data_IF_360922702238
#
_entry.id   IF_360922702238
#
_cell.length_a   1.000
_cell.length_b   1.000
_cell.length_c   1.000
_cell.angle_alpha   90.00
_cell.angle_beta   90.00
_cell.angle_gamma   90.00
#
_symmetry.space_group_name_H-M   'P 1'
#
loop_
_entity.id
_entity.type
_entity.pdbx_description
1 polymer ?
#
# COMPACT_ATOMS: atom_id res chain seq x y z
N UNK A 1 -4.00 -5.80 -8.39
CA UNK A 1 -4.74 -6.69 -7.10
C UNK A 1 -5.77 -7.93 -7.65
N UNK A 2 -4.81 -9.10 -7.12
CA UNK A 2 -5.75 -10.10 -7.43
C UNK A 2 -6.75 -10.24 -6.26
N UNK A 3 -8.36 -10.87 -6.68
CA UNK A 3 -9.24 -10.91 -5.68
C UNK A 3 -9.09 -12.72 -5.47
N UNK A 4 -9.57 -12.95 -4.37
CA UNK A 4 -9.61 -14.20 -4.39
C UNK A 4 -11.09 -14.96 -4.03
N UNK A 5 -11.81 -15.73 -5.39
CA UNK A 5 -13.17 -16.08 -5.60
C UNK A 5 -13.32 -17.11 -4.52
N UNK A 6 -14.47 -17.79 -4.52
CA UNK A 6 -15.20 -18.48 -3.39
C UNK A 6 -14.74 -20.11 -3.58
N UNK A 7 -14.22 -20.16 -4.50
CA UNK A 7 -13.73 -21.53 -4.92
C UNK A 7 -12.00 -21.23 -4.48
N UNK A 8 -11.48 -20.40 -4.38
CA UNK A 8 -10.15 -20.35 -4.16
C UNK A 8 -8.96 -19.79 -5.19
N UNK A 9 -9.47 -19.45 -6.25
CA UNK A 9 -8.89 -19.33 -7.44
C UNK A 9 -8.53 -17.48 -7.30
N UNK A 10 -7.18 -17.05 -7.89
CA UNK A 10 -7.35 -15.67 -7.97
C UNK A 10 -7.65 -15.43 -9.20
N UNK A 11 -8.19 -14.37 -9.23
CA UNK A 11 -8.88 -13.20 -10.22
C UNK A 11 -7.67 -12.50 -10.34
N UNK A 12 -6.49 -12.93 -11.09
CA UNK A 12 -5.62 -11.35 -11.21
C UNK A 12 -6.18 -10.22 -12.19
N UNK A 13 -5.40 -9.41 -11.30
CA UNK A 13 -5.70 -8.10 -12.16
C UNK A 13 -7.09 -6.90 -12.08
N UNK A 14 -7.85 -7.34 -11.19
CA UNK A 14 -9.09 -6.71 -10.89
C UNK A 14 -9.27 -5.64 -10.11
N UNK A 15 -7.85 -5.06 -9.93
CA UNK A 15 -7.45 -3.60 -9.84
C UNK A 15 -6.19 -2.93 -10.36
N UNK A 16 -6.41 -2.61 -10.91
CA UNK A 16 -4.50 -1.98 -11.51
C UNK A 16 -4.29 -0.49 -10.97
N UNK A 17 -3.56 0.00 -10.62
CA UNK A 17 -2.76 1.65 -10.12
C UNK A 17 -1.85 1.56 -10.85
N UNK A 18 -1.43 2.11 -11.84
CA UNK A 18 0.22 2.59 -12.13
C UNK A 18 -0.05 4.35 -11.71
N UNK A 19 0.82 4.64 -10.99
CA UNK A 19 1.60 6.07 -10.44
C UNK A 19 2.81 6.64 -11.39
N UNK A 20 3.02 7.71 -11.78
CA UNK A 20 4.49 7.77 -12.11
C UNK A 20 5.11 8.53 -11.02
N UNK A 21 4.59 9.32 -10.24
CA UNK A 21 5.31 9.88 -9.08
C UNK A 21 4.82 9.20 -7.49
N UNK A 22 5.51 8.14 -7.60
CA UNK A 22 4.77 6.90 -6.44
C UNK A 22 4.89 7.77 -5.17
N UNK A 23 6.07 8.50 -4.71
CA UNK A 23 5.83 9.33 -3.17
C UNK A 23 5.03 10.02 -3.04
N UNK A 24 4.63 11.18 -4.39
CA UNK A 24 3.23 12.07 -3.94
C UNK A 24 2.11 11.56 -3.82
N UNK A 25 2.14 10.29 -4.93
CA UNK A 25 0.71 9.74 -4.92
C UNK A 25 0.82 8.76 -3.82
N UNK A 26 1.38 8.01 -3.23
CA UNK A 26 1.19 7.39 -2.07
C UNK A 26 1.16 8.39 -0.85
N UNK A 27 1.60 9.67 -0.52
CA UNK A 27 1.25 10.27 0.08
C UNK A 27 -0.28 10.83 -0.04
N UNK A 28 -1.11 11.11 -1.22
CA UNK A 28 -1.95 12.00 -1.17
C UNK A 28 -2.94 10.86 -1.03
N UNK A 29 -2.88 9.09 -1.66
CA UNK A 29 -3.72 8.01 -1.15
C UNK A 29 -3.61 8.19 0.69
N UNK A 30 -2.44 8.02 0.99
CA UNK A 30 -2.71 7.90 2.67
C UNK A 30 -3.85 9.29 3.88
N UNK A 31 -3.28 10.71 2.59
CA UNK A 31 -3.96 11.60 3.51
C UNK A 31 -3.53 11.93 4.44
N UNK A 32 -4.65 11.91 5.61
CA UNK A 32 -4.16 12.57 6.77
C UNK A 32 -3.42 11.57 7.89
N UNK A 33 -3.02 9.89 7.97
CA UNK A 33 -2.52 9.07 7.80
C UNK A 33 -1.22 8.86 7.44
N UNK A 34 -0.64 10.18 6.74
CA UNK A 34 0.53 9.70 6.15
C UNK A 34 1.74 9.88 6.74
N UNK A 35 1.34 10.54 8.20
CA UNK A 35 2.47 10.76 9.18
C UNK A 35 2.97 9.83 9.91
N UNK A 36 1.68 8.69 9.99
CA UNK A 36 1.54 7.36 11.22
C UNK A 36 2.01 6.48 10.14
N UNK A 37 1.75 6.30 8.65
CA UNK A 37 2.18 5.31 7.76
C UNK A 37 4.25 5.61 7.92
N UNK A 38 4.41 6.92 7.92
CA UNK A 38 5.94 7.56 7.95
C UNK A 38 6.69 6.44 8.87
N UNK A 39 5.86 7.07 9.83
CA UNK A 39 6.50 6.49 11.25
C UNK A 39 6.56 4.97 11.42
N UNK A 40 5.69 4.38 10.95
CA UNK A 40 5.78 2.70 11.22
C UNK A 40 6.60 2.30 10.15
N UNK A 41 6.49 2.61 9.21
CA UNK A 41 7.52 1.67 7.88
C UNK A 41 9.37 2.83 8.40
N UNK A 42 9.49 3.14 9.60
CA UNK A 42 10.73 3.42 9.49
C UNK A 42 11.53 4.68 8.88
N UNK A 43 10.38 5.49 8.50
CA UNK A 43 10.30 7.09 7.65
C UNK A 43 10.51 8.36 8.42
N UNK A 44 11.14 8.49 9.51
CA UNK A 44 10.97 9.09 10.64
C UNK A 44 11.62 10.29 9.89
N UNK A 45 10.75 11.24 9.64
CA UNK A 45 11.41 12.82 9.46
C UNK A 45 11.92 12.62 7.92
N UNK A 46 11.85 12.11 7.08
CA UNK A 46 11.91 11.82 5.41
C UNK A 46 10.36 12.35 5.07
N UNK A 47 10.88 12.77 4.32
CA UNK A 47 10.06 13.45 2.98
C UNK A 47 10.86 12.86 1.61
N UNK A 48 9.87 13.17 0.79
CA UNK A 48 9.99 12.74 -0.71
C UNK A 48 10.81 13.61 -1.09
N UNK A 49 11.77 12.97 -1.60
CA UNK A 49 12.14 11.91 -1.91
C UNK A 49 13.33 11.30 -1.17
N UNK A 50 12.65 9.88 -0.31
CA UNK A 50 13.40 8.88 0.06
C UNK A 50 14.98 8.60 -0.06
N UNK A 51 15.77 9.22 0.59
CA UNK A 51 17.07 9.04 -0.09
C UNK A 51 17.59 7.02 0.55
N UNK A 52 18.79 7.10 -0.61
CA UNK A 52 18.99 5.63 0.02
C UNK A 52 19.69 5.11 1.68
N UNK A 53 19.05 3.62 2.20
CA UNK A 53 19.20 3.65 3.22
C UNK A 53 18.45 2.34 3.54
N UNK A 54 19.40 1.71 4.61
CA UNK A 54 18.73 1.02 5.63
C UNK A 54 17.18 1.40 6.06
N UNK A 55 15.97 1.69 6.35
CA UNK A 55 14.70 1.64 7.32
C UNK A 55 14.30 0.34 8.18
N UNK A 56 14.35 0.86 9.39
CA UNK A 56 13.38 -0.12 9.90
C UNK A 56 12.28 0.07 10.54
N UNK A 57 11.21 -0.68 10.12
CA UNK A 57 10.00 -0.64 10.53
C UNK A 57 9.46 -1.04 11.84
N UNK A 58 8.94 0.00 12.66
CA UNK A 58 9.10 -0.53 13.90
C UNK A 58 7.35 -0.67 14.21
N UNK A 59 6.69 -1.15 12.91
CA UNK A 59 5.41 -1.54 12.81
C UNK A 59 4.40 -0.39 13.22
N UNK A 60 2.52 -0.16 12.35
CA UNK A 60 2.20 0.38 12.43
C UNK A 60 0.76 -0.22 12.98
N UNK A 61 0.20 0.64 13.70
CA UNK A 61 -1.76 0.11 14.21
C UNK A 61 -2.21 0.25 12.84
N UNK A 62 -2.91 -1.04 12.48
CA UNK A 62 -3.74 -0.87 11.59
C UNK A 62 -5.01 -0.05 11.76
N UNK A 63 -5.59 0.58 13.04
CA UNK A 63 -6.98 1.07 13.44
C UNK A 63 -6.51 2.12 12.59
N UNK A 64 -5.88 2.61 12.41
CA UNK A 64 -5.42 4.01 11.52
C UNK A 64 -6.24 3.91 10.07
N UNK A 65 -6.58 2.76 9.56
CA UNK A 65 -6.91 3.11 8.39
C UNK A 65 -8.55 3.11 8.15
N UNK A 66 -8.96 2.97 9.95
CA UNK A 66 -10.21 3.22 9.86
C UNK A 66 -10.95 4.75 9.97
N UNK A 67 -9.62 5.59 10.20
CA UNK A 67 -9.43 6.95 9.96
C UNK A 67 -10.00 7.94 8.46
N UNK A 68 -10.62 9.65 8.73
CA UNK A 68 -10.48 9.18 7.22
C UNK A 68 -9.25 9.44 6.83
N UNK A 69 -8.81 8.68 6.07
CA UNK A 69 -7.95 8.63 4.53
C UNK A 69 -8.80 8.72 3.01
N UNK A 70 -8.05 9.22 2.10
CA UNK A 70 -8.44 8.76 0.64
C UNK A 70 -8.16 7.73 0.47
N UNK A 71 -8.22 6.59 0.97
CA UNK A 71 -8.43 5.22 0.57
C UNK A 71 -9.87 4.45 0.33
N UNK A 72 -9.95 4.19 -0.84
CA UNK A 72 -11.86 3.72 -1.78
C UNK A 72 -12.03 2.82 0.18
N UNK A 73 -13.22 3.67 0.24
CA UNK A 73 -14.33 3.45 1.42
C UNK A 73 -14.85 1.65 0.84
N UNK A 74 -15.07 2.24 -0.21
CA UNK A 74 -15.81 0.93 -0.95
C UNK A 74 -14.96 -0.64 -1.64
N UNK A 75 -14.49 -0.98 -0.62
CA UNK A 75 -13.68 -2.60 -0.86
C UNK A 75 -14.38 -3.85 -0.36
N UNK A 76 -15.15 -4.83 -1.33
CA UNK A 76 -15.88 -5.31 -0.78
C UNK A 76 -15.31 -6.59 0.15
N UNK A 77 -15.63 -7.11 0.88
CA UNK A 77 -14.96 -8.19 2.05
C UNK A 77 -14.82 -8.93 0.89
N UNK A 78 -13.68 -9.49 1.43
CA UNK A 78 -12.40 -10.60 1.03
C UNK A 78 -10.86 -10.74 1.06
N UNK A 79 -10.70 -11.84 0.24
CA UNK A 79 -9.04 -11.63 0.42
C UNK A 79 -8.36 -11.53 -0.74
N UNK A 80 -7.63 -10.05 -1.01
CA UNK A 80 -6.73 -9.72 -1.88
C UNK A 80 -5.17 -10.17 -1.76
N UNK A 81 -4.70 -10.25 -3.44
CA UNK A 81 -3.70 -10.43 -3.50
C UNK A 81 -2.90 -9.17 -4.27
N UNK A 82 -1.96 -8.23 -3.25
CA UNK A 82 -1.68 -6.86 -3.84
C UNK A 82 -0.04 -7.32 -4.39
N UNK A 83 0.18 -6.63 -5.50
CA UNK A 83 1.67 -6.76 -6.09
C UNK A 83 2.05 -5.15 -5.95
N UNK A 84 2.92 -4.59 -5.79
CA UNK A 84 3.55 -3.65 -5.95
C UNK A 84 4.77 -3.77 -6.67
N UNK A 85 4.86 -3.08 -7.77
CA UNK A 85 6.10 -2.95 -8.35
C UNK A 85 6.71 -1.21 -8.38
N UNK A 86 8.12 -1.70 -8.14
CA UNK A 86 8.99 -0.34 -7.98
C UNK A 86 9.69 -0.07 -9.24
N UNK A 87 9.44 0.91 -9.92
CA UNK A 87 10.32 1.26 -11.24
C UNK A 87 10.70 2.94 -11.38
N UNK A 88 12.01 2.34 -11.75
CA UNK A 88 12.80 4.25 -11.62
C UNK A 88 13.48 4.35 -13.23
N UNK A 89 13.05 5.21 -14.30
CA UNK A 89 13.85 5.00 -15.43
C UNK A 89 13.27 3.93 -16.08
N UNK A 90 12.38 3.29 -16.14
CA UNK A 90 11.82 1.97 -16.18
C UNK A 90 12.21 0.72 -16.07
N UNK A 91 13.47 1.11 -15.29
CA UNK A 91 13.76 -0.53 -14.57
C UNK A 91 13.16 -0.62 -13.41
N UNK A 92 12.81 -1.91 -12.94
CA UNK A 92 12.51 -2.29 -11.61
C UNK A 92 13.49 -2.79 -10.91
N UNK A 93 13.25 -2.34 -9.93
CA UNK A 93 14.47 -2.24 -8.94
C UNK A 93 13.85 -2.68 -7.64
N UNK A 94 12.72 -2.87 -7.15
CA UNK A 94 11.63 -3.49 -6.28
C UNK A 94 10.49 -3.65 -6.79
N UNK A 95 10.57 -5.60 -5.96
CA UNK A 95 8.57 -6.00 -6.16
C UNK A 95 8.13 -6.63 -4.36
N UNK A 96 7.12 -6.36 -3.86
CA UNK A 96 6.41 -6.73 -3.10
C UNK A 96 5.13 -6.98 -3.11
N UNK A 97 5.18 -8.56 -2.26
CA UNK A 97 3.72 -9.19 -2.35
C UNK A 97 2.92 -8.87 -1.17
N UNK A 98 1.81 -8.36 -1.09
CA UNK A 98 0.74 -8.50 0.47
C UNK A 98 -0.38 -9.68 -0.10
N UNK A 99 -0.97 -10.70 0.78
CA UNK A 99 -1.96 -10.83 1.15
C UNK A 99 -2.70 -10.35 2.02
N UNK A 100 -4.11 -10.24 2.05
CA UNK A 100 -4.54 -8.96 2.78
C UNK A 100 -5.57 -9.48 2.74
N UNK A 101 -6.39 -9.72 3.89
CA UNK A 101 -8.22 -10.16 4.10
C UNK A 101 -8.73 -8.82 4.77
N UNK A 102 -10.03 -8.34 4.05
CA UNK A 102 -10.79 -7.45 4.68
C UNK A 102 -11.83 -8.43 5.20
N UNK A 103 -12.16 -8.54 6.53
CA UNK A 103 -13.32 -8.78 7.12
C UNK A 103 -14.21 -7.50 7.32
N UNK A 104 -15.22 -8.17 7.76
CA UNK A 104 -16.43 -7.09 8.56
C UNK A 104 -16.01 -6.88 9.65
N UNK A 105 -16.46 -5.36 10.42
CA UNK A 105 -16.19 -5.14 11.32
C UNK A 105 -17.11 -6.08 12.64
#
# INVERSE_FOLDING_TARGET
MALKDSFGRWRENAFVLKSPKACSSLKQLMGNIWTAYKYGNGLKNIDCPIPPGVYIAPGMDTSIFNSNNNFPKSFFYGTYKMHLYYSRNDEIFGCQVFIMDIKRP
#
